data_IF_932066710317
#
_entry.id   IF_932066710317
#
_cell.length_a   1.000
_cell.length_b   1.000
_cell.length_c   1.000
_cell.angle_alpha   90.00
_cell.angle_beta   90.00
_cell.angle_gamma   90.00
#
_symmetry.space_group_name_H-M   'P 1'
#
loop_
_entity.id
_entity.type
_entity.pdbx_description
1 polymer ?
#
# COMPACT_ATOMS: atom_id res chain seq x y z
N UNK A 1 -35.73 -29.31 13.90
CA UNK A 1 -35.26 -28.94 12.77
C UNK A 1 -33.99 -28.37 12.94
N UNK A 2 -33.62 -29.00 11.91
CA UNK A 2 -31.67 -29.43 11.73
C UNK A 2 -31.37 -28.19 10.98
N UNK A 3 -31.13 -26.97 11.06
CA UNK A 3 -30.14 -25.99 10.03
C UNK A 3 -29.17 -26.90 9.99
N UNK A 4 -28.93 -27.37 8.48
CA UNK A 4 -28.23 -27.62 7.62
C UNK A 4 -27.43 -26.21 7.48
N UNK A 5 -25.79 -26.23 8.09
CA UNK A 5 -24.91 -24.98 7.73
C UNK A 5 -24.67 -24.94 6.24
N UNK A 6 -24.77 -23.99 5.44
CA UNK A 6 -24.10 -23.72 4.33
C UNK A 6 -22.63 -24.53 4.52
N UNK A 7 -22.10 -24.92 3.11
CA UNK A 7 -20.99 -25.50 3.65
C UNK A 7 -20.26 -24.66 2.54
N UNK A 8 -19.30 -23.86 3.48
CA UNK A 8 -18.50 -23.01 3.22
C UNK A 8 -17.82 -23.47 1.95
N UNK A 9 -18.16 -22.96 0.53
CA UNK A 9 -17.13 -23.66 -0.33
C UNK A 9 -15.77 -22.53 -0.38
N UNK A 10 -14.98 -23.13 0.29
CA UNK A 10 -13.48 -22.87 0.17
C UNK A 10 -12.74 -21.98 -0.61
N UNK A 11 -12.70 -21.60 -1.31
CA UNK A 11 -12.25 -20.62 -2.52
C UNK A 11 -10.62 -21.53 -2.28
N UNK A 12 -9.82 -21.62 -3.35
CA UNK A 12 -8.11 -22.07 -3.79
C UNK A 12 -7.31 -20.66 -2.91
N UNK A 13 -6.65 -21.24 -2.09
CA UNK A 13 -5.44 -19.94 -1.64
C UNK A 13 -4.43 -19.40 -2.94
N UNK A 14 -4.20 -18.14 -3.13
CA UNK A 14 -3.64 -17.23 -3.63
C UNK A 14 -1.91 -17.93 -3.28
N UNK A 15 -1.51 -18.53 -4.25
CA UNK A 15 0.14 -18.52 -4.20
C UNK A 15 0.65 -17.66 -4.63
N UNK A 16 1.87 -17.48 -3.45
CA UNK A 16 2.09 -16.44 -2.63
C UNK A 16 3.73 -16.50 -3.42
N UNK A 17 4.26 -15.21 -3.77
CA UNK A 17 5.69 -15.18 -4.62
C UNK A 17 7.05 -15.04 -3.64
N UNK A 18 7.93 -15.33 -3.11
CA UNK A 18 8.80 -15.48 -2.46
C UNK A 18 9.02 -14.06 -1.70
N UNK A 19 8.74 -12.94 -2.15
CA UNK A 19 8.48 -11.39 -1.92
C UNK A 19 7.35 -11.10 -0.47
N UNK A 20 6.14 -12.44 -0.43
CA UNK A 20 4.88 -12.30 0.50
C UNK A 20 5.24 -12.68 1.89
N UNK A 21 5.17 -11.66 2.78
CA UNK A 21 4.90 -11.77 3.73
C UNK A 21 3.73 -12.61 4.78
N UNK A 22 2.50 -12.11 4.52
CA UNK A 22 1.56 -12.69 5.02
C UNK A 22 0.52 -13.56 4.11
N UNK A 23 1.08 -13.78 3.07
CA UNK A 23 0.01 -14.63 2.09
C UNK A 23 0.29 -16.15 2.18
N UNK A 24 -0.26 -16.69 3.41
CA UNK A 24 -0.85 -17.89 3.44
C UNK A 24 -2.56 -17.98 2.98
N UNK A 25 -2.33 -17.13 2.33
CA UNK A 25 -4.39 -17.36 2.21
C UNK A 25 -5.34 -17.42 3.03
N UNK A 26 -6.17 -16.54 2.58
CA UNK A 26 -7.45 -16.82 3.87
C UNK A 26 -8.57 -17.59 3.10
N UNK A 27 -8.17 -18.95 3.62
CA UNK A 27 -9.00 -19.91 2.68
C UNK A 27 -10.23 -19.66 3.12
N UNK A 28 -10.46 -19.44 4.28
CA UNK A 28 -12.03 -18.75 4.78
C UNK A 28 -12.22 -17.49 4.42
N UNK A 29 -11.90 -17.17 3.42
CA UNK A 29 -12.72 -15.97 2.42
C UNK A 29 -13.26 -15.99 1.51
N UNK A 30 -14.56 -15.62 1.69
CA UNK A 30 -15.74 -16.08 0.87
C UNK A 30 -15.48 -15.68 -0.66
N UNK A 31 -15.13 -14.54 -0.93
CA UNK A 31 -15.14 -14.03 -1.89
C UNK A 31 -13.48 -13.97 -2.73
N UNK A 32 -13.46 -14.00 -3.56
CA UNK A 32 -11.29 -13.63 -3.93
C UNK A 32 -11.08 -12.35 -3.99
N UNK A 33 -11.80 -11.50 -4.53
CA UNK A 33 -11.00 -9.85 -4.06
C UNK A 33 -10.88 -10.11 -2.64
N UNK A 34 -11.09 -10.87 -1.64
CA UNK A 34 -10.88 -10.70 -0.21
C UNK A 34 -9.62 -11.57 -0.01
N UNK A 35 -9.11 -12.71 -1.10
CA UNK A 35 -7.46 -12.77 -0.96
C UNK A 35 -6.64 -12.71 -1.59
N UNK A 36 -5.94 -11.69 -0.86
CA UNK A 36 -4.79 -11.07 -0.85
C UNK A 36 -3.10 -11.87 -0.50
N UNK A 37 -2.50 -11.03 -1.68
CA UNK A 37 -0.83 -11.61 -1.18
C UNK A 37 -0.08 -10.05 -0.87
N UNK A 38 0.56 -9.74 0.42
CA UNK A 38 1.02 -8.18 0.35
C UNK A 38 2.70 -8.78 0.87
N UNK A 39 3.83 -8.16 -0.38
CA UNK A 39 4.82 -7.70 0.25
C UNK A 39 5.27 -7.32 1.70
N UNK A 40 6.40 -7.23 1.93
CA UNK A 40 7.09 -6.10 2.86
C UNK A 40 6.19 -4.64 2.81
N UNK A 41 5.71 -4.44 4.21
CA UNK A 41 5.24 -2.68 3.92
C UNK A 41 6.63 -2.21 3.70
N UNK A 42 6.43 -0.83 2.96
CA UNK A 42 7.57 0.69 2.74
C UNK A 42 7.05 1.56 3.90
N UNK A 43 7.64 2.43 4.20
CA UNK A 43 7.03 3.50 5.48
C UNK A 43 7.57 4.80 4.98
N UNK A 44 7.11 5.69 4.23
CA UNK A 44 7.97 7.13 4.15
C UNK A 44 7.05 8.25 4.79
N UNK A 45 7.94 8.96 5.60
CA UNK A 45 7.37 10.12 6.66
C UNK A 45 7.52 11.38 5.27
N UNK A 46 6.23 12.05 5.71
CA UNK A 46 6.16 13.04 4.44
C UNK A 46 6.99 14.32 5.25
N UNK A 47 6.88 14.69 6.72
CA UNK A 47 7.56 15.95 7.20
C UNK A 47 8.53 16.02 8.05
N UNK A 48 9.04 16.52 8.68
CA UNK A 48 10.37 16.74 9.41
C UNK A 48 9.48 17.58 10.28
N UNK A 49 8.00 18.40 10.36
CA UNK A 49 7.38 18.48 11.51
C UNK A 49 6.14 17.99 12.09
N UNK A 50 5.26 18.42 13.22
CA UNK A 50 5.12 16.87 13.98
C UNK A 50 3.67 16.64 13.80
N UNK A 51 3.87 15.26 14.10
CA UNK A 51 2.67 14.53 15.06
C UNK A 51 1.16 15.28 14.36
N UNK A 52 0.68 13.74 13.98
CA UNK A 52 -1.05 14.25 13.87
C UNK A 52 -1.59 13.79 14.95
N UNK A 53 -2.46 14.23 15.59
CA UNK A 53 -3.48 13.21 16.77
C UNK A 53 -3.99 12.18 16.78
N UNK A 54 -4.17 10.94 16.54
CA UNK A 54 -4.71 10.08 16.27
C UNK A 54 -5.56 9.34 17.47
N UNK A 55 -6.58 9.78 17.35
CA UNK A 55 -7.52 9.57 19.03
C UNK A 55 -7.24 10.43 20.01
N UNK A 56 -8.05 10.50 21.24
CA UNK A 56 -7.50 11.75 22.25
C UNK A 56 -6.16 11.95 22.76
N UNK A 57 -5.60 10.94 22.85
CA UNK A 57 -4.15 10.36 23.14
C UNK A 57 -2.71 10.37 22.56
N UNK A 58 -3.30 9.79 21.06
CA UNK A 58 -1.86 9.26 20.45
C UNK A 58 -1.58 10.28 19.46
N UNK A 59 0.08 10.59 19.14
CA UNK A 59 0.42 11.45 18.64
C UNK A 59 1.72 10.75 17.40
N UNK A 60 1.29 10.30 15.99
CA UNK A 60 1.87 9.74 15.33
C UNK A 60 2.31 10.66 14.24
N UNK A 61 3.05 10.31 13.65
CA UNK A 61 3.97 11.16 12.16
C UNK A 61 3.11 10.32 11.09
N UNK A 62 2.96 11.30 10.72
CA UNK A 62 2.23 11.57 8.97
C UNK A 62 3.16 10.53 8.51
N UNK A 63 2.93 9.18 7.79
CA UNK A 63 2.95 8.40 6.70
C UNK A 63 2.75 7.97 5.99
N UNK A 64 3.26 7.96 4.69
CA UNK A 64 2.83 7.13 3.29
C UNK A 64 3.36 5.98 3.35
N UNK A 65 2.41 4.84 3.64
CA UNK A 65 2.60 3.58 3.30
C UNK A 65 2.36 2.30 1.95
N UNK A 66 3.49 2.20 1.52
CA UNK A 66 3.87 1.31 0.52
C UNK A 66 3.32 -0.51 0.46
N UNK A 67 2.89 -1.07 -0.03
CA UNK A 67 2.36 -2.41 -0.36
C UNK A 67 2.51 -2.91 -2.11
N UNK A 68 3.63 -3.86 -2.09
CA UNK A 68 2.92 -4.65 -3.06
C UNK A 68 1.71 -5.92 -3.12
N UNK A 69 1.13 -5.92 -3.68
CA UNK A 69 -0.78 -6.98 -3.14
C UNK A 69 -0.56 -7.56 -4.91
N UNK A 70 -0.90 -8.60 -5.00
CA UNK A 70 -1.58 -9.40 -5.83
C UNK A 70 -2.93 -10.25 -4.82
N UNK A 71 -4.33 -9.59 -5.78
CA UNK A 71 -5.34 -10.56 -5.77
C UNK A 71 -5.21 -11.76 -6.63
N UNK A 72 -6.60 -12.49 -5.98
CA UNK A 72 -6.66 -13.87 -6.56
C UNK A 72 -7.39 -13.65 -7.97
N UNK A 73 -6.84 -14.24 -8.91
CA UNK A 73 -7.10 -14.38 -10.33
C UNK A 73 -6.50 -13.31 -10.85
N UNK A 74 -5.79 -12.32 -10.07
CA UNK A 74 -5.10 -11.32 -10.91
C UNK A 74 -4.01 -11.38 -12.04
N UNK A 75 -3.92 -11.03 -12.87
CA UNK A 75 -2.53 -11.21 -14.11
C UNK A 75 -1.71 -10.60 -13.67
N UNK A 76 -2.23 -9.43 -12.58
CA UNK A 76 -0.78 -8.37 -12.55
C UNK A 76 -0.70 -8.60 -10.81
N UNK A 77 0.54 -7.74 -10.55
CA UNK A 77 0.87 -7.43 -9.19
C UNK A 77 0.58 -5.52 -9.30
N UNK A 78 0.17 -4.97 -7.92
CA UNK A 78 -0.15 -3.69 -8.12
C UNK A 78 0.95 -3.09 -6.81
N UNK A 79 1.13 -1.73 -6.64
CA UNK A 79 1.50 -1.31 -5.44
C UNK A 79 0.67 -0.76 -4.79
N UNK A 80 0.32 -0.30 -3.43
CA UNK A 80 -0.71 0.69 -3.02
C UNK A 80 -0.17 1.35 -2.40
N UNK A 81 -0.37 2.70 -2.05
CA UNK A 81 -0.13 3.63 -1.57
C UNK A 81 -1.45 4.49 -0.56
N UNK A 82 -1.31 4.33 0.51
CA UNK A 82 -1.91 5.06 1.59
C UNK A 82 -1.33 5.99 2.20
N UNK A 83 -1.99 6.80 3.05
CA UNK A 83 -1.50 7.77 3.88
C UNK A 83 -3.49 7.70 4.82
N UNK A 84 -2.54 7.85 6.04
CA UNK A 84 -3.12 7.49 7.29
C UNK A 84 -4.09 6.54 7.22
N UNK A 85 -5.46 6.16 8.24
CA UNK A 85 -6.28 5.21 8.34
C UNK A 85 -7.05 5.07 6.71
N UNK A 86 -6.76 4.63 6.28
CA UNK A 86 -7.44 3.53 5.32
C UNK A 86 -8.59 4.10 4.08
N UNK A 87 -8.46 5.46 4.38
CA UNK A 87 -9.48 6.42 3.75
C UNK A 87 -9.59 6.78 2.48
N UNK A 88 -7.97 6.90 2.14
CA UNK A 88 -7.64 7.13 0.28
C UNK A 88 -6.40 5.87 -0.18
N UNK A 89 -7.18 5.32 -1.09
CA UNK A 89 -5.91 4.21 -1.72
C UNK A 89 -5.82 5.08 -2.92
N UNK A 90 -4.40 5.02 -3.55
CA UNK A 90 -4.35 4.92 -4.99
C UNK A 90 -3.69 2.96 -5.00
N UNK A 91 -3.99 2.66 -6.07
CA UNK A 91 -3.16 1.39 -6.67
C UNK A 91 -3.16 1.39 -7.85
N UNK A 92 -1.51 1.57 -8.11
CA UNK A 92 -0.78 1.37 -9.25
C UNK A 92 -0.24 0.07 -9.84
N UNK A 93 -0.44 0.12 -11.12
CA UNK A 93 0.51 -1.36 -11.53
C UNK A 93 2.13 -0.52 -11.72
N UNK A 94 2.66 -1.82 -11.27
CA UNK A 94 4.18 -1.90 -11.19
C UNK A 94 4.91 -0.59 -11.98
N UNK A 95 4.59 -0.51 -13.26
CA UNK A 95 5.10 0.49 -14.54
C UNK A 95 4.69 2.05 -14.20
N UNK A 96 3.48 2.13 -13.47
CA UNK A 96 2.58 3.30 -13.27
C UNK A 96 3.83 3.93 -11.58
N UNK A 97 3.99 2.92 -10.72
CA UNK A 97 4.54 3.28 -9.78
C UNK A 97 6.44 3.70 -10.21
N UNK A 98 6.87 2.70 -10.69
CA UNK A 98 8.14 2.91 -11.47
C UNK A 98 8.26 4.52 -12.40
N UNK A 99 6.99 4.48 -13.30
CA UNK A 99 6.84 6.66 -13.48
C UNK A 99 6.89 7.21 -12.87
N UNK A 100 5.88 6.83 -11.50
CA UNK A 100 5.51 7.51 -10.60
C UNK A 100 6.85 8.50 -9.60
N UNK A 101 7.61 7.31 -9.43
CA UNK A 101 9.20 7.39 -8.46
C UNK A 101 9.94 8.47 -9.45
N UNK A 102 9.84 7.87 -10.84
CA UNK A 102 10.50 8.93 -11.71
C UNK A 102 10.44 10.25 -11.70
N UNK A 103 9.04 10.45 -11.82
CA UNK A 103 8.91 12.07 -12.15
C UNK A 103 8.72 12.41 -10.80
N UNK A 104 8.70 12.13 -9.77
CA UNK A 104 9.49 12.54 -8.21
C UNK A 104 10.64 12.97 -8.11
N UNK A 105 11.57 11.70 -8.40
CA UNK A 105 12.60 11.97 -8.22
C UNK A 105 13.27 13.68 -9.48
N UNK A 106 13.06 13.35 -10.57
CA UNK A 106 13.24 15.17 -11.41
C UNK A 106 12.53 15.93 -10.28
N UNK A 107 11.07 15.78 -10.10
CA UNK A 107 10.55 17.37 -9.54
C UNK A 107 11.71 17.68 -8.38
N UNK A 108 12.15 16.51 -7.00
CA UNK A 108 12.93 16.73 -6.40
C UNK A 108 14.29 18.00 -6.46
N UNK A 109 14.84 17.08 -7.83
CA UNK A 109 16.24 17.90 -8.55
C UNK A 109 16.15 19.02 -9.15
N UNK A 110 14.99 19.46 -9.93
CA UNK A 110 14.55 21.06 -10.19
C UNK A 110 14.76 21.45 -9.07
N UNK A 111 13.60 21.05 -7.88
CA UNK A 111 13.57 22.29 -6.76
C UNK A 111 14.59 22.08 -6.14
N UNK A 112 15.91 21.51 -5.99
CA UNK A 112 16.72 21.74 -5.34
C UNK A 112 17.78 22.71 -6.13
N UNK A 113 17.58 22.75 -7.81
CA UNK A 113 18.23 23.31 -8.42
C UNK A 113 17.83 24.88 -8.94
N UNK A 114 16.19 24.87 -8.26
CA UNK A 114 15.66 26.38 -8.23
C UNK A 114 15.68 27.03 -7.25
N UNK A 115 16.20 26.46 -5.54
CA UNK A 115 16.57 27.18 -4.43
C UNK A 115 18.22 27.40 -4.62
N UNK A 116 18.89 26.88 -5.21
CA UNK A 116 20.37 27.07 -5.12
C UNK A 116 20.43 28.70 -6.02
N UNK A 117 19.15 29.08 -6.92
CA UNK A 117 19.59 30.40 -7.81
C UNK A 117 18.68 31.48 -7.11
N UNK A 118 18.56 31.58 -5.39
CA UNK A 118 17.62 31.89 -5.00
C UNK A 118 18.54 32.89 -3.91
N UNK A 119 19.73 32.41 -3.35
CA UNK A 119 20.47 33.49 -2.71
C UNK A 119 20.57 34.80 -2.73
N UNK A 120 19.92 35.59 -2.28
CA UNK A 120 20.26 37.28 -1.80
C UNK A 120 21.38 37.41 -1.74
N UNK A 121 22.17 38.47 -2.39
CA UNK A 121 23.31 39.51 -2.25
C UNK A 121 23.23 40.54 -0.81
#
# INVERSE_FOLDING_TARGET
>A
MTMTAPSSSTLPAVACAPWCVDGSGHTDAVFPEDQVCRGETVEVELTRQPLVEAGEDEWVRDVVRFYLLRHAGALMTTIEMYRGDLGETVSLAVDEAEALGDALLRAVQQARAGAATSTPA
#
